data_IF_681896518770
#
_entry.id   IF_681896518770
#
_cell.length_a   1.000
_cell.length_b   1.000
_cell.length_c   1.000
_cell.angle_alpha   90.00
_cell.angle_beta   90.00
_cell.angle_gamma   90.00
#
_symmetry.space_group_name_H-M   'P 1'
#
loop_
_entity.id
_entity.type
_entity.pdbx_description
1 polymer ?
#
# COMPACT_ATOMS: atom_id res chain seq x y z
N UNK A 1 -0.62 -21.26 14.43
CA UNK A 1 -0.20 -20.28 14.44
C UNK A 1 -1.46 -19.74 13.66
N UNK A 2 -2.42 -18.73 13.92
CA UNK A 2 -3.37 -17.99 13.31
C UNK A 2 -3.29 -16.77 12.39
N UNK A 3 -3.47 -16.11 11.33
CA UNK A 3 -3.92 -14.95 10.96
C UNK A 3 -3.29 -13.85 11.80
N UNK A 4 -2.13 -12.88 11.83
CA UNK A 4 -2.24 -12.04 12.62
C UNK A 4 -1.48 -11.91 13.88
N UNK A 5 -1.25 -13.39 14.09
CA UNK A 5 -0.21 -14.07 15.41
C UNK A 5 1.42 -13.71 15.02
N UNK A 6 2.27 -13.12 15.81
CA UNK A 6 3.55 -12.98 15.69
C UNK A 6 3.64 -14.74 15.17
N UNK A 7 5.33 -14.54 14.07
CA UNK A 7 5.64 -15.82 14.16
C UNK A 7 6.36 -16.81 14.63
N UNK A 8 6.54 -17.87 15.09
CA UNK A 8 6.88 -18.71 15.65
C UNK A 8 8.26 -18.22 16.14
N UNK A 9 8.96 -18.62 17.36
CA UNK A 9 10.60 -18.50 17.78
C UNK A 9 11.28 -16.72 17.27
N UNK A 10 10.32 -15.88 17.25
CA UNK A 10 10.53 -14.61 17.58
C UNK A 10 11.52 -14.26 18.95
N UNK A 11 12.71 -13.93 18.63
CA UNK A 11 13.27 -13.25 20.53
C UNK A 11 12.28 -12.58 20.92
N UNK A 12 12.51 -11.99 22.37
CA UNK A 12 11.65 -10.71 22.79
C UNK A 12 12.12 -9.56 22.48
N UNK A 13 13.20 -9.15 21.77
CA UNK A 13 13.09 -7.90 20.97
C UNK A 13 12.35 -8.05 19.76
N UNK A 14 12.15 -8.92 19.08
CA UNK A 14 11.81 -9.18 18.10
C UNK A 14 9.94 -9.05 18.31
N UNK A 15 9.58 -10.13 19.03
CA UNK A 15 8.03 -10.03 19.64
C UNK A 15 7.96 -8.45 20.11
N UNK A 16 8.33 -8.42 20.87
CA UNK A 16 8.12 -6.84 21.22
C UNK A 16 7.81 -5.46 20.04
N UNK A 17 8.99 -5.40 18.93
CA UNK A 17 8.74 -4.53 17.81
C UNK A 17 7.46 -5.31 17.42
N UNK A 18 7.15 -6.14 17.19
CA UNK A 18 6.02 -6.70 16.20
C UNK A 18 4.59 -6.36 17.10
N UNK A 19 4.43 -6.47 18.85
CA UNK A 19 3.70 -5.91 19.43
C UNK A 19 3.42 -4.65 19.31
N UNK A 20 4.37 -3.60 19.67
CA UNK A 20 4.49 -2.26 19.00
C UNK A 20 3.50 -2.27 18.12
N UNK A 21 4.46 -2.66 16.99
CA UNK A 21 3.70 -2.73 15.09
C UNK A 21 2.24 -2.71 15.56
N UNK A 22 1.89 -3.91 15.99
CA UNK A 22 0.16 -3.94 16.24
C UNK A 22 -0.67 -3.10 16.67
N UNK A 23 0.22 -2.36 17.55
CA UNK A 23 -0.51 -1.28 18.75
C UNK A 23 -0.62 -0.26 17.56
N UNK A 24 0.39 0.13 16.82
CA UNK A 24 0.29 0.99 16.08
C UNK A 24 -0.90 1.21 15.67
N UNK A 25 -0.67 0.22 14.70
CA UNK A 25 -1.38 -0.46 13.51
C UNK A 25 -3.38 0.05 13.76
N UNK A 26 -3.52 -0.27 14.97
CA UNK A 26 -5.20 -0.20 15.43
C UNK A 26 -5.18 0.98 16.33
N UNK A 27 -4.44 1.58 16.52
CA UNK A 27 -4.59 3.28 17.11
C UNK A 27 -5.24 4.10 16.27
N UNK A 28 -5.78 4.86 16.66
CA UNK A 28 -6.71 5.80 15.81
C UNK A 28 -5.61 6.94 15.88
N UNK A 29 -5.14 7.39 15.14
CA UNK A 29 -4.53 9.06 14.55
C UNK A 29 -5.98 9.82 14.76
N UNK A 30 -5.55 11.04 15.39
CA UNK A 30 -6.11 12.40 15.47
C UNK A 30 -5.62 13.39 14.69
N UNK A 31 -6.27 14.25 14.39
CA UNK A 31 -6.04 15.90 13.44
C UNK A 31 -4.21 16.54 13.69
N UNK A 32 -4.23 16.58 15.39
CA UNK A 32 -2.99 16.77 15.72
C UNK A 32 -1.76 15.60 15.70
N UNK A 33 -2.10 14.42 15.25
CA UNK A 33 -1.28 13.27 15.19
C UNK A 33 -1.27 13.38 13.82
N UNK A 34 -1.44 14.06 12.72
CA UNK A 34 -0.76 13.94 11.63
C UNK A 34 -2.05 13.57 10.41
N UNK A 35 -3.36 13.05 10.95
CA UNK A 35 -4.50 12.36 9.79
C UNK A 35 -4.59 13.03 9.03
N UNK A 36 -3.74 14.34 9.18
CA UNK A 36 -4.25 15.60 7.87
C UNK A 36 -5.44 15.77 8.13
N UNK A 37 -6.05 16.77 6.94
CA UNK A 37 -7.36 17.26 6.70
C UNK A 37 -8.31 16.65 5.96
N UNK A 38 -7.58 15.71 4.66
CA UNK A 38 -8.63 15.06 4.34
C UNK A 38 -7.77 13.98 4.34
N UNK A 39 -8.79 12.71 4.50
CA UNK A 39 -8.14 11.25 5.06
C UNK A 39 -9.28 10.16 4.30
N UNK A 40 -9.17 8.95 4.29
CA UNK A 40 -9.97 7.65 3.74
C UNK A 40 -10.05 6.94 5.22
N UNK A 41 -9.06 6.86 5.91
CA UNK A 41 -9.56 5.85 7.73
C UNK A 41 -8.61 6.64 8.26
N UNK A 42 -9.07 6.39 9.54
CA UNK A 42 -8.41 7.50 10.92
C UNK A 42 -7.35 6.05 11.45
N UNK A 43 -7.15 5.14 10.91
CA UNK A 43 -6.27 3.83 11.78
C UNK A 43 -6.12 3.04 10.82
N UNK A 44 -5.09 2.35 10.64
CA UNK A 44 -4.96 1.31 9.22
C UNK A 44 -5.71 -0.15 9.57
N UNK A 45 -5.79 -0.31 11.09
CA UNK A 45 -7.04 -1.37 10.94
C UNK A 45 -8.68 -1.58 10.66
N UNK A 46 -8.30 -0.15 10.57
CA UNK A 46 -10.11 0.07 9.63
C UNK A 46 -10.11 -0.25 8.47
N UNK A 47 -9.20 -0.67 7.57
CA UNK A 47 -9.08 -1.04 6.65
C UNK A 47 -8.64 -2.62 5.97
N UNK A 48 -7.62 -2.68 7.06
CA UNK A 48 -6.35 -4.11 6.77
C UNK A 48 -7.01 -4.72 7.79
N UNK A 49 -8.29 -5.63 8.22
CA UNK A 49 -8.67 -6.18 9.31
C UNK A 49 -9.13 -7.80 9.60
N UNK A 50 -9.24 -8.28 8.15
CA UNK A 50 -9.67 -9.60 7.27
C UNK A 50 -8.40 -10.71 7.17
N UNK A 51 -8.35 -11.72 6.86
CA UNK A 51 -9.19 -12.30 8.95
C UNK A 51 -8.48 -11.50 10.15
N UNK A 52 -7.69 -11.22 10.28
CA UNK A 52 -7.32 -10.56 11.47
C UNK A 52 -6.49 -8.86 11.53
N UNK A 53 -6.57 -7.87 12.33
CA UNK A 53 -5.49 -6.73 11.44
C UNK A 53 -4.24 -7.38 10.93
N UNK A 54 -4.07 -5.91 10.33
CA UNK A 54 -2.61 -6.52 9.64
C UNK A 54 -3.14 -7.26 7.65
N UNK A 55 -4.33 -7.99 8.09
CA UNK A 55 -5.02 -8.90 7.07
C UNK A 55 -5.43 -7.61 5.97
N UNK A 56 -6.33 -7.95 5.31
CA UNK A 56 -6.80 -7.13 3.53
C UNK A 56 -8.06 -7.03 4.12
N UNK A 57 -9.03 -6.17 3.51
CA UNK A 57 -10.62 -5.57 3.56
C UNK A 57 -11.18 -5.34 2.50
N UNK A 58 -12.64 -5.49 2.86
CA UNK A 58 -13.34 -4.91 1.64
C UNK A 58 -14.41 -3.86 2.31
N UNK A 59 -14.87 -3.59 3.23
CA UNK A 59 -15.72 -2.63 4.03
C UNK A 59 -14.83 -1.19 3.42
N UNK A 60 -14.37 -0.88 3.61
CA UNK A 60 -13.39 0.55 3.14
C UNK A 60 -13.05 0.22 1.91
N UNK A 61 -13.31 0.68 0.75
CA UNK A 61 -12.50 0.85 -0.89
C UNK A 61 -12.37 2.34 -0.77
N UNK A 62 -11.08 2.20 -1.11
CA UNK A 62 -10.06 3.45 -1.71
C UNK A 62 -10.50 3.89 -3.62
N UNK A 63 -10.59 4.98 -3.68
CA UNK A 63 -10.77 5.24 -5.06
C UNK A 63 -9.38 5.57 -5.62
N UNK A 64 -8.87 4.88 -6.26
CA UNK A 64 -7.77 5.37 -7.07
C UNK A 64 -8.14 6.02 -8.43
N UNK A 65 -7.35 7.32 -8.47
CA UNK A 65 -7.72 7.88 -9.93
C UNK A 65 -5.74 7.90 -10.99
N UNK A 66 -5.91 7.48 -12.03
CA UNK A 66 -4.76 7.46 -12.82
C UNK A 66 -5.00 8.18 -14.08
N UNK A 67 -4.16 8.55 -14.78
CA UNK A 67 -3.68 9.00 -16.37
C UNK A 67 -2.76 7.98 -17.09
N UNK A 68 -3.94 7.86 -17.99
CA UNK A 68 -3.37 7.17 -19.29
C UNK A 68 -3.10 7.85 -20.52
N UNK A 69 -1.61 7.85 -21.17
CA UNK A 69 -1.11 8.79 -21.93
C UNK A 69 0.15 8.02 -22.49
N UNK A 70 -0.33 8.13 -24.15
CA UNK A 70 1.33 7.59 -24.92
C UNK A 70 1.99 6.14 -24.16
N UNK A 71 0.73 5.19 -23.99
CA UNK A 71 1.29 3.73 -23.29
C UNK A 71 1.32 3.90 -21.81
N UNK A 72 1.17 5.54 -21.01
CA UNK A 72 1.77 4.81 -19.57
C UNK A 72 0.82 5.37 -18.79
N UNK A 73 0.91 4.33 -17.53
CA UNK A 73 0.30 5.00 -16.70
C UNK A 73 0.48 6.57 -15.76
N UNK A 74 0.57 6.91 -15.73
CA UNK A 74 1.03 8.31 -14.27
C UNK A 74 0.07 7.97 -13.09
N UNK A 75 0.62 8.19 -12.13
CA UNK A 75 -0.05 8.66 -11.04
C UNK A 75 -0.53 9.49 -10.35
N UNK A 76 -0.63 10.42 -11.35
CA UNK A 76 -0.86 12.49 -10.79
C UNK A 76 -0.48 12.76 -9.68
N UNK A 77 0.43 12.26 -9.40
CA UNK A 77 1.74 13.45 -8.48
C UNK A 77 1.62 14.88 -8.39
N UNK A 78 1.67 15.30 -9.52
CA UNK A 78 1.65 16.97 -9.43
C UNK A 78 0.09 17.24 -9.29
N UNK A 79 -0.70 16.55 -9.12
CA UNK A 79 -2.23 17.08 -9.01
C UNK A 79 -2.88 16.38 -7.29
N UNK A 80 -1.85 15.88 -6.67
CA UNK A 80 -2.30 15.43 -4.99
C UNK A 80 -1.82 13.62 -5.49
N UNK A 81 -1.66 12.88 -6.61
CA UNK A 81 -1.50 11.69 -6.31
C UNK A 81 -2.57 10.65 -7.21
N UNK A 82 -2.80 9.60 -6.88
CA UNK A 82 -3.70 8.48 -7.38
C UNK A 82 -4.46 8.12 -6.08
N UNK A 83 -4.15 8.41 -5.20
CA UNK A 83 -5.00 8.15 -4.01
C UNK A 83 -6.45 9.07 -3.54
N UNK A 84 -7.15 9.40 -3.92
CA UNK A 84 -8.09 10.33 -3.22
C UNK A 84 -8.93 9.82 -2.23
N UNK A 85 -8.32 11.09 -1.80
CA UNK A 85 -9.18 11.45 -0.31
C UNK A 85 -10.55 11.49 0.17
N UNK A 86 -10.69 10.81 0.86
CA UNK A 86 -13.09 10.73 0.22
C UNK A 86 -13.13 11.47 1.95
N UNK A 87 -12.80 11.88 3.02
CA UNK A 87 -13.45 12.80 4.18
C UNK A 87 -12.45 13.27 4.40
N UNK A 88 -13.21 14.49 5.41
CA UNK A 88 -12.85 15.48 6.01
C UNK A 88 -12.90 15.62 7.39
N UNK A 89 -12.19 16.50 7.88
CA UNK A 89 -11.46 16.48 9.48
C UNK A 89 -13.15 17.24 9.92
N UNK A 90 -13.63 16.93 10.98
CA UNK A 90 -14.74 17.46 11.57
C UNK A 90 -14.71 19.36 11.26
N UNK A 91 -13.63 19.87 12.23
CA UNK A 91 -13.42 20.74 12.07
C UNK A 91 -13.01 21.67 10.35
N UNK A 92 -12.92 20.69 9.62
CA UNK A 92 -12.53 21.95 8.54
C UNK A 92 -13.93 21.16 7.30
N UNK A 93 -15.08 20.46 7.47
CA UNK A 93 -16.11 20.57 7.54
C UNK A 93 -16.69 20.83 7.73
N UNK A 94 -17.06 21.73 8.88
CA UNK A 94 -17.21 22.56 9.26
C UNK A 94 -17.40 23.96 8.93
N UNK A 95 -15.85 24.01 8.47
CA UNK A 95 -15.92 25.39 7.46
C UNK A 95 -16.04 25.45 5.92
N UNK A 96 -16.33 24.64 5.43
CA UNK A 96 -17.36 23.70 4.19
C UNK A 96 -15.86 23.48 3.16
N UNK A 97 -14.99 22.63 3.62
CA UNK A 97 -13.78 21.70 3.04
C UNK A 97 -15.07 20.61 2.51
N UNK A 98 -14.60 20.46 1.50
CA UNK A 98 -15.34 18.98 0.51
C UNK A 98 -13.71 18.27 0.40
N UNK A 99 -14.61 16.70 0.39
CA UNK A 99 -13.33 15.70 0.18
C UNK A 99 -12.44 16.40 -1.16
N UNK A 100 -11.87 15.10 -1.46
CA UNK A 100 -11.08 15.63 -2.96
C UNK A 100 -12.00 14.85 -3.81
N UNK A 101 -11.64 15.93 -4.99
CA UNK A 101 -11.84 15.20 -6.32
C UNK A 101 -10.60 14.62 -7.28
N UNK A 102 -11.42 13.90 -8.05
CA UNK A 102 -10.66 13.17 -9.11
C UNK A 102 -10.18 14.35 -10.10
N UNK A 103 -9.18 14.31 -10.58
CA UNK A 103 -8.35 15.45 -10.78
C UNK A 103 -8.79 15.29 -12.26
N UNK A 104 -9.25 16.37 -13.09
CA UNK A 104 -9.65 16.32 -14.94
C UNK A 104 -8.65 15.40 -15.52
N UNK A 105 -7.31 15.82 -15.00
CA UNK A 105 -6.71 14.86 -16.15
C UNK A 105 -6.83 13.59 -16.14
N UNK A 106 -6.96 12.92 -14.65
CA UNK A 106 -7.39 11.43 -14.66
C UNK A 106 -8.63 10.89 -15.74
N UNK A 107 -8.04 9.61 -16.48
CA UNK A 107 -8.66 8.92 -17.42
C UNK A 107 -9.61 7.60 -17.14
N UNK A 108 -9.21 7.12 -15.83
CA UNK A 108 -9.76 5.71 -15.51
C UNK A 108 -9.45 6.14 -14.36
N UNK A 109 -10.60 5.43 -13.28
CA UNK A 109 -10.91 5.31 -11.81
C UNK A 109 -11.27 4.35 -11.53
N UNK A 110 -10.94 3.43 -10.37
CA UNK A 110 -10.67 2.28 -9.99
C UNK A 110 -11.10 2.05 -8.26
N UNK A 111 -11.92 1.63 -7.70
CA UNK A 111 -12.20 1.29 -6.30
C UNK A 111 -11.81 -0.27 -6.01
N UNK A 112 -10.37 0.26 -4.87
CA UNK A 112 -9.39 -1.03 -4.54
C UNK A 112 -9.91 -1.26 -2.82
N UNK A 113 -9.97 -2.98 -2.65
CA UNK A 113 -9.75 -2.84 -1.47
C UNK A 113 -8.83 -2.91 -0.64
N UNK A 114 -8.65 -3.21 0.36
CA UNK A 114 -7.35 -3.07 1.27
C UNK A 114 -6.50 -4.35 0.65
N UNK A 115 -5.42 -4.52 0.57
CA UNK A 115 -4.40 -5.89 0.41
C UNK A 115 -4.39 -6.34 1.52
N UNK A 116 -3.76 -7.77 1.63
CA UNK A 116 -3.31 -8.18 2.60
C UNK A 116 -1.80 -7.82 3.00
N UNK A 117 -1.43 -7.13 4.56
CA UNK A 117 0.49 -6.91 4.61
C UNK A 117 0.73 -8.35 5.17
N UNK A 118 0.26 -9.21 5.64
CA UNK A 118 1.12 -10.66 6.35
C UNK A 118 1.66 -11.17 5.26
N UNK A 119 3.23 -10.69 6.09
CA UNK A 119 4.67 -11.37 5.32
C UNK A 119 4.87 -10.52 4.28
N UNK A 120 4.45 -9.50 3.97
CA UNK A 120 5.17 -7.99 3.73
C UNK A 120 6.89 -7.89 3.21
N UNK A 121 7.00 -8.37 4.68
CA UNK A 121 8.51 -7.83 5.17
C UNK A 121 9.03 -9.27 4.81
N UNK A 122 9.00 -10.27 4.61
CA UNK A 122 9.46 -11.75 4.37
C UNK A 122 9.54 -11.55 2.96
N UNK A 123 8.20 -10.83 2.21
CA UNK A 123 8.90 -10.59 0.67
C UNK A 123 9.95 -9.73 0.29
N UNK A 124 9.90 -8.72 1.21
CA UNK A 124 10.80 -7.68 0.75
C UNK A 124 12.16 -8.44 0.62
N UNK A 125 12.36 -8.97 2.09
CA UNK A 125 13.83 -9.56 2.42
C UNK A 125 14.12 -10.72 0.90
N UNK A 126 13.18 -10.99 0.87
CA UNK A 126 13.53 -11.89 -0.84
C UNK A 126 15.03 -11.11 -1.26
N UNK A 127 16.29 -11.83 -1.56
CA UNK A 127 17.09 -11.01 -2.67
C UNK A 127 16.69 -10.87 -3.88
N UNK A 128 16.90 -9.94 -4.63
CA UNK A 128 17.16 -9.47 -5.90
C UNK A 128 17.55 -10.18 -6.90
N UNK A 129 18.28 -10.54 -6.38
CA UNK A 129 19.49 -12.23 -7.22
C UNK A 129 18.51 -13.54 -7.16
N UNK A 130 17.99 -13.69 -6.33
CA UNK A 130 16.87 -14.46 -6.28
C UNK A 130 15.93 -14.58 -7.52
N UNK A 131 15.11 -12.89 -7.65
CA UNK A 131 13.94 -12.96 -8.63
C UNK A 131 15.11 -12.50 -9.79
N UNK A 132 16.46 -12.38 -10.23
CA UNK A 132 16.67 -12.30 -11.61
C UNK A 132 17.01 -13.58 -11.75
N UNK A 133 17.56 -14.69 -11.01
CA UNK A 133 17.77 -15.73 -11.59
C UNK A 133 16.44 -17.14 -11.67
N UNK A 134 15.08 -16.70 -11.12
CA UNK A 134 14.32 -17.55 -11.98
C UNK A 134 13.58 -16.47 -12.31
N UNK A 135 13.79 -15.53 -13.14
CA UNK A 135 13.25 -15.16 -14.33
C UNK A 135 14.35 -15.61 -15.64
N UNK A 136 14.95 -15.57 -15.58
CA UNK A 136 16.68 -16.38 -16.61
C UNK A 136 16.01 -17.91 -16.53
N UNK A 137 16.11 -18.20 -15.47
CA UNK A 137 15.33 -19.77 -15.68
C UNK A 137 14.33 -20.35 -16.50
N UNK A 138 12.99 -19.36 -15.67
CA UNK A 138 12.00 -19.29 -17.05
C UNK A 138 12.11 -18.88 -18.46
N UNK A 139 12.98 -17.95 -18.56
CA UNK A 139 13.12 -17.31 -20.07
C UNK A 139 13.82 -18.44 -21.01
N UNK A 140 14.87 -19.31 -20.44
CA UNK A 140 15.27 -20.32 -21.10
C UNK A 140 14.83 -21.64 -21.28
N UNK A 141 13.75 -21.96 -20.16
CA UNK A 141 13.53 -23.56 -20.42
C UNK A 141 11.81 -23.86 -19.73
N UNK A 142 10.86 -22.25 -18.99
CA UNK A 142 9.98 -22.85 -18.56
C UNK A 142 8.86 -22.54 -19.59
N UNK A 143 7.79 -23.18 -19.19
CA UNK A 143 6.34 -23.10 -20.21
C UNK A 143 5.67 -21.48 -19.67
N UNK A 144 5.97 -20.60 -18.50
CA UNK A 144 6.00 -19.55 -18.44
C UNK A 144 7.42 -18.31 -18.16
N UNK A 145 7.26 -17.23 -18.89
CA UNK A 145 8.45 -16.36 -18.88
C UNK A 145 7.21 -15.21 -18.25
N UNK A 146 8.76 -14.98 -17.19
CA UNK A 146 8.24 -13.28 -16.66
C UNK A 146 9.52 -12.34 -16.70
N UNK A 147 8.99 -10.80 -16.67
CA UNK A 147 10.06 -9.95 -16.39
C UNK A 147 9.74 -9.33 -14.92
N UNK A 148 11.15 -9.46 -14.07
CA UNK A 148 11.53 -8.34 -13.28
C UNK A 148 11.27 -7.58 -13.30
N UNK A 149 10.23 -6.64 -12.66
CA UNK A 149 9.53 -4.89 -12.98
C UNK A 149 10.61 -4.27 -12.32
N UNK A 150 11.28 -3.33 -13.43
CA UNK A 150 12.41 -2.48 -13.11
C UNK A 150 11.67 -1.12 -12.44
N UNK A 151 12.40 -0.80 -11.51
CA UNK A 151 12.48 0.59 -11.26
C UNK A 151 13.35 1.71 -11.75
N UNK A 152 13.01 3.42 -11.56
CA UNK A 152 13.82 4.18 -11.75
C UNK A 152 15.03 4.10 -10.74
N UNK A 153 15.26 3.19 -10.08
CA UNK A 153 16.05 3.46 -8.70
C UNK A 153 17.06 1.96 -8.84
N UNK A 154 16.69 1.61 -10.30
CA UNK A 154 17.67 0.14 -10.36
C UNK A 154 17.28 -1.08 -9.99
N UNK A 155 16.34 -0.86 -8.76
CA UNK A 155 15.60 -2.15 -8.03
C UNK A 155 14.55 -2.38 -8.26
N UNK A 156 14.14 -4.21 -8.11
CA UNK A 156 13.51 -4.18 -8.73
C UNK A 156 12.08 -4.15 -7.78
N UNK A 157 10.75 -3.52 -8.86
CA UNK A 157 9.65 -3.25 -8.40
C UNK A 157 9.06 -4.96 -8.16
N UNK A 158 8.26 -4.68 -6.87
CA UNK A 158 7.66 -5.84 -6.45
C UNK A 158 6.23 -6.17 -4.95
N UNK A 159 5.99 -4.61 -5.12
CA UNK A 159 4.69 -4.23 -4.28
C UNK A 159 3.71 -3.31 -5.07
N UNK A 160 2.41 -3.22 -4.77
CA UNK A 160 1.74 -2.63 -4.96
C UNK A 160 0.88 -2.71 -6.57
N UNK A 161 0.72 -1.95 -6.98
CA UNK A 161 -0.33 -2.18 -8.38
C UNK A 161 0.56 -2.48 -9.47
N UNK A 162 0.84 -3.32 -10.09
CA UNK A 162 1.65 -4.32 -11.11
C UNK A 162 3.22 -4.19 -10.79
N UNK A 163 3.58 -4.23 -9.33
CA UNK A 163 4.99 -3.90 -9.23
C UNK A 163 5.22 -2.28 -9.17
N UNK A 164 5.19 -1.19 -8.68
CA UNK A 164 5.22 -0.35 -9.02
C UNK A 164 5.82 -0.10 -7.71
N UNK A 165 6.35 -0.33 -6.33
CA UNK A 165 7.15 0.02 -5.30
C UNK A 165 7.99 -1.27 -5.31
N UNK A 166 9.22 -0.85 -4.72
CA UNK A 166 10.24 -1.39 -4.62
C UNK A 166 10.31 -1.95 -2.91
N UNK A 167 9.80 -1.21 -2.12
CA UNK A 167 9.84 -1.53 -0.52
C UNK A 167 8.44 -1.50 -0.06
N UNK A 168 8.26 -2.43 0.98
CA UNK A 168 7.10 -1.97 1.93
C UNK A 168 6.82 -0.52 2.23
N UNK A 169 7.83 -0.11 2.43
CA UNK A 169 7.62 1.93 2.66
C UNK A 169 7.32 2.55 1.81
N UNK A 170 7.42 2.00 0.76
CA UNK A 170 7.19 2.75 -0.61
C UNK A 170 5.87 2.78 -1.28
N UNK A 171 5.35 1.40 -0.45
CA UNK A 171 3.89 0.68 -0.70
C UNK A 171 2.95 1.42 -0.15
N UNK A 172 3.45 1.51 1.20
CA UNK A 172 2.80 2.14 2.46
C UNK A 172 2.25 3.75 2.22
N UNK A 173 4.03 4.01 2.14
CA UNK A 173 3.78 6.09 1.35
C UNK A 173 2.77 5.98 0.57
N UNK A 174 2.25 4.66 -0.47
CA UNK A 174 1.04 5.16 -1.48
C UNK A 174 -0.32 5.43 -0.75
N UNK A 175 -0.32 4.84 0.09
CA UNK A 175 -1.41 4.99 1.19
C UNK A 175 -1.96 6.43 2.02
N UNK A 176 -0.51 7.17 2.09
CA UNK A 176 -0.77 8.21 3.12
C UNK A 176 -0.87 9.36 2.41
N UNK A 177 -0.43 9.39 1.19
CA UNK A 177 -0.82 10.38 0.28
C UNK A 177 -2.11 11.00 0.23
#
# INVERSE_FOLDING_TARGET
MRPGDPLPGLTAAERGRFLLGKALFERLATADEGLGPLYNADRCSSCHDQPAVGGGGDRILVVKATAFEDGRCRDLRPEGGDNIQQRVTPLLEALGVEPERIPPSATDTVRVTAPPLFGLGLLEAVPEEALVSMAREQAAGGVVSGRVPGSSTGRSARFGRKGDAVSVADFVDTALR
#
